data_IF_380030923148
#
_entry.id   IF_380030923148
#
_cell.length_a   1.000
_cell.length_b   1.000
_cell.length_c   1.000
_cell.angle_alpha   90.00
_cell.angle_beta   90.00
_cell.angle_gamma   90.00
#
_symmetry.space_group_name_H-M   'P 1'
#
loop_
_entity.id
_entity.type
_entity.pdbx_description
1 polymer ?
#
# COMPACT_ATOMS: atom_id res chain seq x y z
N UNK A 1 15.72 -19.85 17.91
CA UNK A 1 13.96 -20.10 17.70
C UNK A 1 13.51 -18.14 16.83
N UNK A 2 13.17 -18.72 15.59
CA UNK A 2 12.42 -17.80 14.93
C UNK A 2 13.06 -17.10 14.03
N UNK A 3 13.13 -17.67 12.72
CA UNK A 3 13.12 -16.59 11.60
C UNK A 3 12.20 -15.49 11.70
N UNK A 4 12.61 -14.34 11.79
CA UNK A 4 12.00 -13.41 11.36
C UNK A 4 11.52 -13.58 9.96
N UNK A 5 10.40 -14.11 8.87
CA UNK A 5 10.65 -13.46 7.61
C UNK A 5 9.77 -12.23 7.84
N UNK A 6 11.15 -10.94 7.49
CA UNK A 6 10.94 -10.12 6.91
C UNK A 6 9.93 -9.57 6.35
N UNK A 7 8.77 -9.46 6.75
CA UNK A 7 7.44 -8.86 6.03
C UNK A 7 8.40 -7.76 5.36
N UNK A 8 8.42 -8.07 4.17
CA UNK A 8 8.68 -6.49 3.26
C UNK A 8 7.88 -5.39 3.70
N UNK A 9 8.37 -4.58 4.56
CA UNK A 9 7.93 -3.69 5.06
C UNK A 9 7.83 -2.63 3.82
N UNK A 10 6.43 -2.42 3.11
CA UNK A 10 6.31 -1.36 2.15
C UNK A 10 5.97 0.29 2.69
N UNK A 11 5.55 0.09 3.56
CA UNK A 11 5.51 1.52 4.59
C UNK A 11 7.34 2.43 3.57
N UNK A 12 6.39 3.86 3.26
CA UNK A 12 7.93 4.20 2.43
C UNK A 12 8.20 4.17 0.84
N UNK A 13 7.00 3.17 0.48
CA UNK A 13 7.03 2.82 -0.79
C UNK A 13 6.47 3.77 -2.07
N UNK A 14 6.63 4.30 -3.06
CA UNK A 14 6.01 4.99 -3.62
C UNK A 14 4.92 4.32 -4.73
N UNK A 15 3.97 3.96 -4.88
CA UNK A 15 2.92 3.51 -4.89
C UNK A 15 2.03 4.36 -6.68
N UNK A 16 1.61 3.48 -7.49
CA UNK A 16 0.46 3.60 -8.22
C UNK A 16 -1.05 2.73 -8.05
N UNK A 17 -1.78 3.10 -7.73
CA UNK A 17 -3.12 2.66 -7.91
C UNK A 17 -4.42 3.40 -8.28
N UNK A 18 -5.22 1.86 -8.59
CA UNK A 18 -6.48 2.96 -8.94
C UNK A 18 -7.39 3.63 -7.68
N UNK A 19 -8.21 4.53 -8.26
CA UNK A 19 -9.03 5.25 -7.51
C UNK A 19 -10.25 5.86 -7.75
N UNK A 20 -11.18 5.90 -7.11
CA UNK A 20 -12.66 5.99 -8.36
C UNK A 20 -12.49 5.29 -9.81
N UNK A 21 -12.74 6.67 -10.32
CA UNK A 21 -12.87 6.23 -11.97
C UNK A 21 -11.41 6.74 -12.86
N UNK A 22 -9.96 6.94 -11.48
CA UNK A 22 -8.69 7.17 -11.93
C UNK A 22 -7.40 6.26 -11.52
N UNK A 23 -6.37 6.88 -11.75
CA UNK A 23 -5.06 6.53 -11.30
C UNK A 23 -4.38 7.94 -10.70
N UNK A 24 -3.86 6.74 -9.59
CA UNK A 24 -3.04 8.02 -8.53
C UNK A 24 -1.91 7.19 -8.02
N UNK A 25 -0.90 8.27 -7.90
CA UNK A 25 0.56 7.78 -7.32
C UNK A 25 0.54 8.38 -6.01
N UNK A 26 1.30 7.71 -4.84
CA UNK A 26 0.93 8.12 -3.15
C UNK A 26 2.40 6.96 -3.07
N UNK A 27 2.45 7.31 -1.62
CA UNK A 27 3.22 6.79 -0.69
C UNK A 27 2.47 5.61 0.15
N UNK A 28 2.80 4.71 0.44
CA UNK A 28 2.41 3.37 1.58
C UNK A 28 2.86 4.24 2.68
N UNK A 29 2.07 4.81 3.87
CA UNK A 29 1.97 5.12 5.04
C UNK A 29 1.88 3.39 5.89
N UNK A 30 0.94 2.45 5.27
CA UNK A 30 0.60 1.31 6.12
C UNK A 30 0.64 0.32 5.69
N UNK A 31 0.54 -0.73 5.74
CA UNK A 31 0.09 -2.09 5.16
C UNK A 31 -0.62 -2.80 6.35
N UNK A 32 -1.79 -3.25 6.38
CA UNK A 32 -2.74 -4.27 7.55
C UNK A 32 -3.14 -4.80 6.73
N UNK A 33 -3.69 -6.16 7.46
CA UNK A 33 -4.87 -7.12 6.60
C UNK A 33 -6.13 -6.74 7.40
N UNK A 34 -7.05 -6.96 6.44
CA UNK A 34 -8.49 -6.91 6.21
C UNK A 34 -8.98 -8.32 6.84
N UNK A 35 -10.21 -8.56 7.30
CA UNK A 35 -10.71 -9.55 8.04
C UNK A 35 -10.56 -11.40 7.17
N UNK A 36 -10.24 -10.81 5.84
CA UNK A 36 -9.96 -12.36 5.44
C UNK A 36 -8.69 -12.21 4.94
N UNK A 37 -7.43 -11.49 5.69
CA UNK A 37 -6.93 -11.53 5.87
C UNK A 37 -6.07 -11.02 4.61
N UNK A 38 -6.59 -10.54 3.73
CA UNK A 38 -5.86 -10.41 2.62
C UNK A 38 -5.11 -7.89 2.31
N UNK A 39 -4.03 -8.32 2.42
CA UNK A 39 -3.24 -7.02 2.53
C UNK A 39 -4.22 -5.76 1.51
N UNK A 40 -4.31 -4.24 2.86
CA UNK A 40 -4.58 -3.52 2.97
C UNK A 40 -4.10 -2.37 2.89
N UNK A 41 -4.01 -1.19 2.33
CA UNK A 41 -2.85 0.23 2.01
C UNK A 41 -3.60 0.83 2.79
N UNK A 42 -2.85 1.70 3.69
CA UNK A 42 -2.78 3.27 4.12
C UNK A 42 -2.18 3.86 2.53
N UNK A 43 -2.43 4.86 1.88
CA UNK A 43 -1.68 5.43 1.05
C UNK A 43 -2.19 7.26 1.04
N UNK A 44 -0.46 7.91 1.00
CA UNK A 44 -0.77 9.34 1.16
C UNK A 44 -0.43 9.92 -0.43
N UNK A 45 -1.24 10.54 -1.04
CA UNK A 45 -1.64 10.86 -2.37
C UNK A 45 -1.75 12.50 -2.08
N UNK A 46 -0.71 13.58 -2.17
CA UNK A 46 -0.45 14.55 -2.35
C UNK A 46 -1.04 15.30 -1.05
N UNK A 47 -2.16 15.74 -1.16
CA UNK A 47 -2.67 15.90 0.76
C UNK A 47 -3.86 15.70 1.16
N UNK A 48 -4.05 14.29 0.19
CA UNK A 48 -4.90 13.62 0.73
C UNK A 48 -4.13 12.14 1.21
N UNK A 49 -5.20 11.36 2.60
CA UNK A 49 -4.61 9.68 2.82
C UNK A 49 -5.67 9.26 2.48
N UNK A 50 -5.33 8.09 1.92
CA UNK A 50 -6.74 7.31 1.36
C UNK A 50 -6.17 5.64 1.89
N UNK A 51 -7.30 5.19 2.33
CA UNK A 51 -7.40 4.45 3.21
C UNK A 51 -8.36 2.81 2.67
N UNK A 52 -7.54 1.81 3.00
CA UNK A 52 -8.43 0.80 2.22
C UNK A 52 -8.16 0.33 0.86
N UNK A 53 -7.48 0.36 0.29
CA UNK A 53 -6.58 -0.22 -1.04
C UNK A 53 -6.17 -1.39 -1.41
N UNK A 54 -6.90 -1.84 -1.55
CA UNK A 54 -6.17 -3.47 -2.03
C UNK A 54 -5.35 -3.17 -2.76
N UNK A 55 -4.31 -4.76 -2.59
CA UNK A 55 -3.50 -5.40 -3.29
C UNK A 55 -4.11 -5.04 -5.02
N UNK A 56 -5.25 -5.28 -5.46
CA UNK A 56 -5.81 -5.62 -6.70
C UNK A 56 -5.67 -4.14 -7.46
N UNK A 57 -5.72 -3.33 -6.23
CA UNK A 57 -5.95 -1.71 -6.99
C UNK A 57 -4.39 -1.52 -6.81
N UNK A 58 -3.06 -1.90 -7.06
CA UNK A 58 -2.16 -1.69 -6.48
C UNK A 58 -1.47 -1.72 -8.10
N UNK A 59 -1.38 -1.16 -9.03
CA UNK A 59 -1.11 -1.32 -10.30
C UNK A 59 0.39 -1.03 -10.45
N UNK A 60 1.69 -0.74 -9.72
CA UNK A 60 2.93 -0.90 -9.69
C UNK A 60 3.45 -0.21 -8.38
N UNK A 61 4.71 -0.66 -7.77
CA UNK A 61 5.32 -0.86 -6.53
C UNK A 61 6.42 -0.40 -7.20
N UNK A 62 6.96 0.78 -7.13
CA UNK A 62 8.55 1.81 -7.72
C UNK A 62 9.23 1.63 -6.31
N UNK A 63 9.18 1.32 -5.10
CA UNK A 63 10.34 0.96 -3.93
C UNK A 63 10.08 2.40 -3.27
N UNK A 64 10.94 1.57 -2.41
CA UNK A 64 11.22 3.05 -1.04
C UNK A 64 12.67 3.67 -1.30
N UNK A 65 12.70 5.24 -1.30
CA UNK A 65 13.65 5.42 -1.06
C UNK A 65 14.75 5.27 0.44
#
# INVERSE_FOLDING_TARGET
MYNAKMKKNRNGHLVQFRYRDGVLYGEILQEKKDEEGKPVYMIQAGDKVIRGIREEDLIRDYGGA
#
